data_IF_506396729992
#
_entry.id   IF_506396729992
#
_cell.length_a   1.000
_cell.length_b   1.000
_cell.length_c   1.000
_cell.angle_alpha   90.00
_cell.angle_beta   90.00
_cell.angle_gamma   90.00
#
_symmetry.space_group_name_H-M   'P 1'
#
loop_
_entity.id
_entity.type
_entity.pdbx_description
1 polymer ?
#
# COMPACT_ATOMS: atom_id res chain seq x y z
N UNK A 1 -4.07 3.41 9.64
CA UNK A 1 -5.93 2.61 9.34
C UNK A 1 -5.42 2.06 8.39
N UNK A 2 -4.84 1.87 7.46
CA UNK A 2 -5.02 1.37 5.61
C UNK A 2 -3.91 0.20 6.38
N UNK A 3 -3.28 0.53 6.95
CA UNK A 3 -2.57 -0.51 7.37
C UNK A 3 -2.61 -2.05 8.31
N UNK A 4 -3.81 -1.53 9.07
CA UNK A 4 -4.90 -2.35 9.76
C UNK A 4 -5.65 -3.22 8.79
N UNK A 5 -5.91 -2.27 7.74
CA UNK A 5 -7.15 -3.33 7.10
C UNK A 5 -6.59 -3.77 6.16
N UNK A 6 -5.37 -3.85 5.64
CA UNK A 6 -4.47 -4.51 4.74
C UNK A 6 -4.22 -5.62 5.51
N UNK A 7 -3.63 -5.77 6.97
CA UNK A 7 -3.39 -6.86 7.90
C UNK A 7 -4.84 -7.98 7.88
N UNK A 8 -5.91 -7.23 8.43
CA UNK A 8 -7.09 -7.76 8.29
C UNK A 8 -7.79 -8.56 6.72
N UNK A 9 -7.09 -8.21 5.82
CA UNK A 9 -7.26 -9.00 4.30
C UNK A 9 -6.29 -9.44 4.19
N UNK A 10 -4.67 -9.78 4.66
CA UNK A 10 -4.25 -10.49 4.44
C UNK A 10 -4.52 -11.65 5.46
N UNK A 11 -5.21 -11.71 7.13
CA UNK A 11 -5.59 -12.79 7.51
C UNK A 11 -7.27 -13.49 7.13
N UNK A 12 -7.89 -12.35 6.59
CA UNK A 12 -9.20 -13.07 6.38
C UNK A 12 -9.42 -13.70 4.69
N UNK A 13 -8.50 -13.03 4.00
CA UNK A 13 -8.76 -13.10 2.42
C UNK A 13 -7.44 -14.36 2.19
N UNK A 14 -6.25 -14.20 2.32
CA UNK A 14 -5.29 -14.84 2.31
C UNK A 14 -5.15 -15.67 2.83
N UNK A 15 -5.69 -15.74 4.13
CA UNK A 15 -5.93 -16.68 4.97
C UNK A 15 -4.78 -16.89 5.91
N UNK A 16 -3.85 -15.86 6.16
CA UNK A 16 -2.80 -15.78 7.31
C UNK A 16 -3.61 -15.83 8.66
N UNK A 17 -2.11 -16.31 9.20
CA UNK A 17 -2.26 -16.23 10.99
C UNK A 17 -1.72 -14.98 11.77
N UNK A 18 -2.80 -14.62 12.74
CA UNK A 18 -2.56 -13.34 12.81
C UNK A 18 -1.47 -13.27 13.65
N UNK A 19 -0.97 -14.05 13.99
CA UNK A 19 0.48 -13.91 15.27
C UNK A 19 1.73 -13.66 14.00
N UNK A 20 0.90 -14.25 12.70
CA UNK A 20 2.13 -13.62 12.03
C UNK A 20 2.45 -12.11 11.35
N UNK A 21 1.38 -11.34 11.34
CA UNK A 21 1.13 -10.32 10.90
C UNK A 21 1.47 -9.35 11.67
N UNK A 22 2.91 -8.38 11.57
CA UNK A 22 3.44 -7.44 11.95
C UNK A 22 2.95 -5.86 11.25
N UNK A 23 2.43 -5.27 12.11
CA UNK A 23 2.15 -3.77 12.12
C UNK A 23 3.45 -2.61 12.71
N UNK A 24 4.48 -1.99 11.75
CA UNK A 24 5.57 -1.70 12.92
C UNK A 24 4.58 -0.02 13.65
N UNK A 25 4.32 0.51 13.34
CA UNK A 25 3.51 1.42 13.86
C UNK A 25 2.59 0.92 15.56
N UNK A 26 2.22 -0.59 15.22
CA UNK A 26 2.35 -1.05 16.46
C UNK A 26 2.72 -1.76 17.39
N UNK A 27 3.86 -1.41 16.78
CA UNK A 27 4.83 -2.48 17.72
C UNK A 27 6.12 -1.52 18.13
N UNK A 28 6.60 -0.57 17.66
CA UNK A 28 7.62 0.31 18.06
C UNK A 28 7.68 0.64 19.10
N UNK A 29 8.86 0.73 20.18
CA UNK A 29 8.29 1.32 21.33
C UNK A 29 8.73 2.91 21.05
N UNK A 30 8.89 3.26 20.02
CA UNK A 30 8.85 4.98 20.23
C UNK A 30 8.44 5.20 18.86
N UNK A 31 8.55 6.61 18.50
CA UNK A 31 8.13 7.65 17.31
C UNK A 31 9.65 7.60 16.60
N UNK A 32 10.71 7.44 17.23
CA UNK A 32 12.38 7.87 16.63
C UNK A 32 12.63 6.71 15.11
N UNK A 33 13.02 7.48 14.12
CA UNK A 33 13.49 6.77 12.94
C UNK A 33 14.74 6.01 13.12
N UNK A 34 14.48 4.79 12.78
CA UNK A 34 15.51 3.35 12.45
C UNK A 34 15.82 3.54 11.45
N UNK A 35 16.87 3.97 10.87
CA UNK A 35 17.08 3.51 8.87
C UNK A 35 17.11 1.84 9.80
N UNK A 36 16.75 1.46 7.92
CA UNK A 36 16.54 -0.10 7.51
C UNK A 36 15.61 -0.63 8.77
N UNK A 37 15.06 -0.64 9.74
CA UNK A 37 14.28 -1.31 10.88
C UNK A 37 12.81 -0.86 10.07
N UNK A 38 12.75 0.27 9.42
CA UNK A 38 11.17 0.75 8.82
C UNK A 38 10.14 -0.72 8.18
N UNK A 39 9.28 -0.65 8.06
CA UNK A 39 8.11 -1.64 7.74
C UNK A 39 6.73 -0.81 7.49
N UNK A 40 6.07 -1.14 6.71
CA UNK A 40 4.14 -0.83 7.13
C UNK A 40 3.96 -2.31 8.08
N UNK A 41 4.05 -3.19 7.24
CA UNK A 41 3.60 -4.17 7.20
C UNK A 41 4.08 -5.37 6.74
N UNK A 42 4.41 -6.23 8.27
CA UNK A 42 5.68 -7.73 7.87
C UNK A 42 4.71 -8.95 7.92
N UNK A 43 4.88 -10.04 6.97
CA UNK A 43 4.66 -11.03 7.13
C UNK A 43 5.50 -12.38 6.95
N UNK A 44 5.34 -13.06 8.41
CA UNK A 44 6.33 -14.21 8.65
C UNK A 44 5.21 -15.87 7.97
N UNK A 45 5.64 -16.05 7.06
CA UNK A 45 4.68 -17.53 6.51
C UNK A 45 5.96 -18.63 6.02
N UNK A 46 5.89 -20.02 6.46
CA UNK A 46 7.25 -20.40 6.58
C UNK A 46 8.81 -20.26 6.33
N UNK A 47 8.92 -19.52 7.82
CA UNK A 47 10.31 -19.09 8.32
C UNK A 47 10.76 -17.98 7.49
N UNK A 48 9.92 -17.31 6.60
CA UNK A 48 10.40 -16.61 5.51
C UNK A 48 9.80 -15.07 5.50
N UNK A 49 10.66 -14.10 6.01
CA UNK A 49 9.68 -12.68 6.21
C UNK A 49 9.84 -12.25 4.69
N UNK A 50 8.92 -11.18 4.53
CA UNK A 50 8.52 -10.56 3.45
C UNK A 50 7.77 -8.79 4.08
N UNK A 51 8.29 -8.06 3.95
CA UNK A 51 7.94 -6.57 3.64
C UNK A 51 7.06 -6.48 3.01
N UNK A 52 5.92 -5.56 3.84
CA UNK A 52 4.98 -4.94 2.14
C UNK A 52 4.79 -3.56 2.82
N UNK A 53 4.86 -2.57 1.55
CA UNK A 53 4.22 -1.14 1.74
C UNK A 53 3.05 -1.34 1.74
N UNK A 54 2.29 -0.34 2.40
CA UNK A 54 0.76 0.16 2.14
C UNK A 54 0.93 1.20 2.04
N UNK A 55 0.73 1.92 0.75
CA UNK A 55 0.64 3.64 0.52
C UNK A 55 -1.14 3.81 0.16
N UNK A 56 -1.57 4.36 1.22
CA UNK A 56 -3.47 4.91 0.93
C UNK A 56 -3.20 6.22 0.44
N UNK A 57 -4.71 6.25 -0.04
CA UNK A 57 -4.72 7.70 -1.06
C UNK A 57 -6.93 7.89 -0.98
N UNK A 58 -6.63 9.30 -1.13
CA UNK A 58 -8.05 9.87 -0.99
C UNK A 58 -8.64 9.88 -2.43
N UNK A 59 -9.78 9.19 -2.71
CA UNK A 59 -10.67 9.35 -4.05
C UNK A 59 -11.85 10.19 -3.31
N UNK A 60 -11.44 11.40 -3.89
CA UNK A 60 -12.98 12.26 -3.64
C UNK A 60 -13.43 13.20 -4.86
N UNK A 61 -12.71 13.18 -5.66
CA UNK A 61 -12.95 13.96 -7.23
C UNK A 61 -13.41 13.27 -8.10
N UNK A 62 -12.92 11.81 -7.89
CA UNK A 62 -13.64 10.45 -8.82
C UNK A 62 -14.01 9.94 -8.34
N UNK A 63 -14.47 8.81 -9.37
CA UNK A 63 -14.92 7.49 -8.88
C UNK A 63 -13.94 6.98 -8.87
N UNK A 64 -14.50 5.37 -8.01
CA UNK A 64 -13.35 4.22 -7.75
C UNK A 64 -12.99 3.62 -9.10
N UNK A 65 -13.72 2.96 -10.05
CA UNK A 65 -13.67 2.78 -11.82
C UNK A 65 -12.63 3.80 -11.90
N UNK A 66 -12.87 5.09 -12.25
CA UNK A 66 -11.95 6.13 -12.69
C UNK A 66 -10.60 6.50 -12.08
N UNK A 67 -10.47 6.15 -10.59
CA UNK A 67 -9.97 5.90 -10.46
C UNK A 67 -8.68 5.15 -10.84
N UNK A 68 -9.10 3.23 -10.93
CA UNK A 68 -8.28 2.64 -10.63
C UNK A 68 -7.59 2.05 -12.47
N UNK A 69 -8.79 3.45 -13.38
CA UNK A 69 -8.01 3.43 -14.69
C UNK A 69 -6.70 4.39 -14.89
N UNK A 70 -6.96 5.27 -13.64
CA UNK A 70 -5.75 6.49 -14.15
C UNK A 70 -4.82 6.37 -12.90
N UNK A 71 -4.84 6.10 -12.39
CA UNK A 71 -3.45 6.01 -11.08
C UNK A 71 -2.82 5.38 -10.71
N UNK A 72 -1.73 5.18 -10.20
CA UNK A 72 -0.82 4.21 -10.07
C UNK A 72 -0.75 3.40 -8.45
N UNK A 73 -0.03 2.16 -8.40
CA UNK A 73 0.41 2.06 -7.17
C UNK A 73 1.76 2.86 -6.72
N UNK A 74 2.18 2.61 -5.72
CA UNK A 74 3.46 3.43 -5.09
C UNK A 74 4.32 2.33 -4.38
N UNK A 75 5.54 2.50 -5.23
CA UNK A 75 6.25 1.69 -4.36
C UNK A 75 7.41 2.81 -3.54
N UNK A 76 9.04 2.37 -3.47
CA UNK A 76 9.45 3.48 -2.66
C UNK A 76 9.71 4.93 -3.64
N UNK A 77 10.37 5.80 -2.66
CA UNK A 77 10.74 6.83 -2.96
C UNK A 77 12.26 7.39 -2.87
N UNK A 78 12.77 8.04 -3.76
CA UNK A 78 13.88 9.15 -3.25
C UNK A 78 13.70 10.08 -3.18
N UNK A 79 14.12 10.93 -1.94
CA UNK A 79 13.92 12.38 -1.57
C UNK A 79 15.37 12.55 -0.98
N UNK A 80 15.68 13.87 -0.96
CA UNK A 80 17.29 14.06 -0.77
C UNK A 80 17.58 13.74 0.44
N UNK A 81 16.67 13.43 1.33
CA UNK A 81 17.21 13.58 2.92
C UNK A 81 16.81 11.71 2.98
N UNK A 82 16.28 11.02 2.06
CA UNK A 82 16.31 9.64 1.85
C UNK A 82 16.82 9.10 0.81
N UNK A 83 18.25 8.89 1.17
CA UNK A 83 19.02 8.53 -0.47
C UNK A 83 19.00 7.01 -0.77
N UNK A 84 18.31 6.24 -0.13
CA UNK A 84 18.38 4.96 -0.08
C UNK A 84 17.24 4.12 0.36
N UNK A 85 16.16 3.93 0.72
CA UNK A 85 14.97 3.71 0.58
C UNK A 85 14.99 1.96 0.22
N UNK A 86 15.04 0.86 0.69
CA UNK A 86 15.13 -0.88 0.18
C UNK A 86 13.43 -0.71 -0.35
N UNK A 87 13.61 -1.62 -1.33
CA UNK A 87 12.08 -1.61 -1.95
C UNK A 87 11.64 -2.69 -0.87
N UNK A 88 10.06 -2.46 -0.42
CA UNK A 88 9.36 -3.89 -0.08
C UNK A 88 9.28 -4.72 -1.13
N UNK A 89 8.44 -6.08 -0.44
CA UNK A 89 9.04 -7.26 -1.31
C UNK A 89 7.42 -7.27 -1.73
N UNK A 90 6.32 -7.06 -1.39
CA UNK A 90 4.98 -6.44 -1.69
C UNK A 90 4.50 -5.04 -1.40
N UNK A 91 3.20 -5.17 -2.22
CA UNK A 91 3.00 -3.57 -2.34
C UNK A 91 1.12 -3.73 -1.92
N UNK A 92 0.59 -2.94 -1.61
CA UNK A 92 -0.86 -2.54 -1.71
C UNK A 92 -1.22 -1.39 -1.59
N UNK A 93 -2.11 -0.83 -2.36
CA UNK A 93 -2.97 -0.10 -2.49
C UNK A 93 -4.17 0.41 -1.77
N UNK A 94 -4.87 0.73 -0.75
CA UNK A 94 -6.33 0.82 0.10
C UNK A 94 -6.23 2.65 -0.77
N UNK A 95 -7.81 2.48 -0.86
CA UNK A 95 -8.01 3.86 -1.65
C UNK A 95 -9.02 4.20 -0.57
N UNK A 96 -9.11 5.39 0.39
CA UNK A 96 -10.80 5.96 0.97
C UNK A 96 -11.76 6.14 -0.25
N UNK A 97 -12.18 5.98 -0.64
CA UNK A 97 -13.46 6.63 -1.44
C UNK A 97 -14.48 7.03 -0.39
N UNK A 98 -14.62 8.32 -0.90
CA UNK A 98 -16.18 9.73 -0.68
C UNK A 98 -17.28 8.59 -0.96
N UNK A 99 -18.30 8.77 -0.38
CA UNK A 99 -19.67 8.00 -1.00
C UNK A 99 -20.42 8.90 -1.58
N UNK A 100 -19.95 10.58 -2.02
CA UNK A 100 -20.41 11.81 -2.60
C UNK A 100 -18.76 12.50 -3.22
N UNK A 101 -18.67 12.72 -3.89
CA UNK A 101 -17.51 13.25 -4.65
C UNK A 101 -17.83 14.44 -4.21
N UNK A 102 -16.30 15.41 -3.99
CA UNK A 102 -16.46 17.08 -3.50
C UNK A 102 -14.68 17.11 -4.45
N UNK A 103 -14.59 18.37 -4.32
CA UNK A 103 -13.64 19.44 -4.83
C UNK A 103 -12.50 19.32 -3.78
N UNK A 104 -12.97 19.48 -2.43
CA UNK A 104 -12.01 19.92 -1.31
C UNK A 104 -11.93 18.57 -1.01
N UNK A 105 -9.99 18.17 -0.64
CA UNK A 105 -9.63 17.43 0.27
C UNK A 105 -10.14 16.97 1.51
N UNK A 106 -10.24 15.68 2.04
CA UNK A 106 -10.84 15.38 3.45
C UNK A 106 -9.55 15.71 4.05
N UNK A 107 -10.05 16.45 5.13
CA UNK A 107 -9.02 16.80 6.55
C UNK A 107 -9.16 15.76 7.14
N UNK A 108 -9.65 14.92 7.25
CA UNK A 108 -9.76 13.90 8.60
C UNK A 108 -10.46 12.38 8.05
N UNK A 109 -9.77 11.22 8.05
CA UNK A 109 -10.24 10.25 8.11
C UNK A 109 -11.38 9.04 9.11
N UNK A 110 -11.10 9.99 10.74
CA UNK A 110 -11.80 9.54 11.35
C UNK A 110 -13.05 9.81 11.60
N UNK A 111 -13.27 11.14 10.64
CA UNK A 111 -14.87 11.99 11.21
C UNK A 111 -15.56 11.36 9.75
N UNK A 112 -15.06 10.97 8.87
CA UNK A 112 -16.00 10.40 7.75
C UNK A 112 -16.17 8.84 7.86
N UNK A 113 -15.37 8.01 8.26
CA UNK A 113 -15.71 6.75 8.53
C UNK A 113 -16.23 6.43 9.71
N UNK A 114 -16.95 7.06 10.74
CA UNK A 114 -18.09 6.85 12.27
C UNK A 114 -19.42 6.93 11.40
N UNK A 115 -19.83 8.41 10.60
CA UNK A 115 -20.70 8.67 9.84
C UNK A 115 -20.82 7.85 8.73
N UNK A 116 -19.88 6.77 8.48
CA UNK A 116 -20.07 5.91 6.97
C UNK A 116 -19.96 6.87 5.65
N UNK A 117 -19.62 8.02 5.45
CA UNK A 117 -19.40 8.80 4.70
C UNK A 117 -18.25 8.40 3.77
N UNK A 118 -17.14 7.28 3.85
CA UNK A 118 -16.51 6.72 3.10
C UNK A 118 -15.98 5.34 2.97
N UNK A 119 -15.90 4.80 2.35
CA UNK A 119 -15.48 3.20 2.30
C UNK A 119 -14.01 3.03 1.66
N UNK A 120 -13.52 1.96 2.17
CA UNK A 120 -12.38 1.95 2.09
C UNK A 120 -12.02 0.70 1.09
N UNK A 121 -11.53 0.49 0.08
CA UNK A 121 -10.97 -0.25 -1.14
C UNK A 121 -9.69 -0.77 -1.22
N UNK A 122 -9.61 -1.73 -1.24
CA UNK A 122 -7.88 -2.38 -1.52
C UNK A 122 -7.95 -2.55 -3.19
N UNK A 123 -7.36 -1.38 -3.84
CA UNK A 123 -7.92 -1.65 -5.27
C UNK A 123 -6.69 -2.27 -6.57
N UNK A 124 -5.52 -2.40 -5.49
CA UNK A 124 -4.23 -3.42 -6.37
C UNK A 124 -3.32 -3.50 -5.41
N UNK A 125 -2.86 -4.38 -5.97
CA UNK A 125 -1.29 -5.46 -5.10
C UNK A 125 -0.36 -5.81 -6.45
N UNK A 126 0.68 -5.79 -5.98
CA UNK A 126 1.97 -6.29 -6.93
C UNK A 126 2.74 -6.63 -6.09
N UNK A 127 4.47 -7.65 -6.64
CA UNK A 127 5.46 -7.67 -5.95
C UNK A 127 6.25 -6.90 -6.02
N UNK A 128 7.49 -6.69 -5.79
CA UNK A 128 8.19 -6.46 -6.37
C UNK A 128 8.72 -6.48 -7.87
N UNK A 129 8.94 -7.65 -8.18
CA UNK A 129 9.06 -7.50 -9.59
C UNK A 129 8.22 -7.39 -10.50
N UNK A 130 6.61 -6.82 -10.32
CA UNK A 130 6.01 -6.54 -10.82
C UNK A 130 6.28 -5.05 -10.97
N UNK A 131 6.57 -4.63 -9.56
CA UNK A 131 6.59 -3.18 -9.34
C UNK A 131 7.95 -2.49 -10.40
N UNK A 132 8.97 -3.36 -10.34
CA UNK A 132 9.98 -2.64 -11.37
C UNK A 132 9.82 -3.12 -12.57
N UNK A 133 9.29 -4.14 -13.20
CA UNK A 133 9.15 -4.76 -14.37
C UNK A 133 7.92 -3.97 -15.54
N UNK A 134 6.83 -3.52 -14.89
CA UNK A 134 5.89 -3.41 -15.08
C UNK A 134 5.29 -1.84 -15.10
N UNK A 135 6.16 -1.02 -13.92
CA UNK A 135 6.57 0.29 -13.55
C UNK A 135 7.15 1.02 -14.62
N UNK A 136 6.68 2.86 -15.02
CA UNK A 136 7.73 3.61 -15.31
C UNK A 136 8.30 3.81 -13.95
N UNK A 137 9.35 4.09 -14.23
CA UNK A 137 10.27 4.54 -13.26
C UNK A 137 9.78 6.31 -13.40
N UNK A 138 10.20 7.00 -12.32
CA UNK A 138 10.53 7.99 -12.12
C UNK A 138 9.14 9.27 -12.26
N UNK A 139 7.74 8.99 -11.38
CA UNK A 139 6.96 9.69 -11.27
C UNK A 139 7.39 11.06 -10.09
N UNK A 140 7.94 12.36 -10.80
CA UNK A 140 7.91 13.42 -10.13
C UNK A 140 6.63 13.45 -9.14
N UNK A 141 6.84 13.33 -7.80
CA UNK A 141 5.23 14.32 -6.81
C UNK A 141 5.56 15.19 -5.99
N UNK A 142 4.43 15.59 -5.71
CA UNK A 142 5.29 16.63 -4.24
C UNK A 142 5.84 17.75 -4.77
N UNK A 143 5.13 18.63 -6.43
CA UNK A 143 6.00 19.61 -6.55
C UNK A 143 7.10 18.93 -7.45
N UNK A 144 8.14 18.47 -7.83
CA UNK A 144 9.21 17.78 -8.18
C UNK A 144 10.41 17.68 -6.87
N UNK A 145 9.62 16.89 -5.76
CA UNK A 145 10.90 16.74 -4.71
C UNK A 145 11.00 15.83 -4.16
N UNK A 146 9.83 14.09 -4.80
CA UNK A 146 9.77 13.07 -4.39
C UNK A 146 9.90 12.61 -6.15
N UNK A 147 10.76 11.21 -6.04
CA UNK A 147 10.91 10.83 -7.03
C UNK A 147 10.09 9.14 -6.57
N UNK A 148 9.04 9.20 -7.22
CA UNK A 148 8.52 7.21 -6.90
C UNK A 148 8.48 6.56 -7.91
N UNK A 149 8.66 4.98 -7.65
CA UNK A 149 8.57 4.21 -8.18
C UNK A 149 7.51 4.27 -8.67
N UNK A 150 6.46 4.16 -9.61
CA UNK A 150 5.15 3.67 -9.90
C UNK A 150 5.07 2.66 -11.12
N UNK A 151 4.07 2.25 -10.92
CA UNK A 151 3.13 0.97 -11.52
C UNK A 151 1.62 0.93 -11.76
N UNK A 152 1.38 1.25 -13.26
CA UNK A 152 -0.37 1.68 -13.26
C UNK A 152 -1.08 0.20 -12.70
N UNK A 153 -2.11 0.57 -11.84
CA UNK A 153 -3.18 -0.30 -11.55
C UNK A 153 -4.04 -0.93 -12.77
N UNK A 154 -4.13 -0.63 -13.58
CA UNK A 154 -4.86 -0.97 -14.85
C UNK A 154 -3.92 -1.88 -15.25
N UNK A 155 -2.32 -2.30 -14.96
CA UNK A 155 -1.52 -3.20 -15.35
C UNK A 155 -1.01 -4.61 -14.65
N UNK A 156 -1.70 -3.80 -13.06
CA UNK A 156 -1.80 -5.60 -12.45
C UNK A 156 -2.93 -6.55 -12.50
N UNK A 157 -2.40 -6.91 -12.09
CA UNK A 157 -3.65 -8.27 -11.55
C UNK A 157 -4.92 -7.66 -10.54
N UNK A 158 -6.54 -8.35 -10.39
CA UNK A 158 -6.79 -7.95 -9.85
C UNK A 158 -6.43 -8.30 -8.19
N UNK A 159 -6.63 -7.83 -7.19
CA UNK A 159 -6.09 -8.52 -5.79
C UNK A 159 -6.55 -10.12 -5.76
N UNK A 160 -7.77 -10.24 -6.26
CA UNK A 160 -7.85 -11.68 -5.65
C UNK A 160 -6.72 -12.51 -6.56
N UNK A 161 -6.51 -11.89 -7.60
CA UNK A 161 -5.18 -12.69 -8.51
C UNK A 161 -3.59 -12.73 -8.31
N UNK A 162 -3.60 -11.64 -7.07
CA UNK A 162 -2.77 -11.17 -6.73
C UNK A 162 -1.82 -12.91 -5.45
N UNK A 163 -3.31 -13.47 -5.12
CA UNK A 163 -2.54 -14.46 -4.04
C UNK A 163 -1.59 -15.62 -4.52
N UNK A 164 -1.83 -16.02 -5.52
CA UNK A 164 -0.60 -16.93 -6.52
C UNK A 164 0.34 -16.30 -6.02
N UNK A 165 0.93 -14.88 -6.62
CA UNK A 165 2.20 -14.27 -7.00
C UNK A 165 2.63 -13.99 -5.09
N UNK A 166 1.54 -13.70 -4.09
CA UNK A 166 1.66 -13.88 -2.76
C UNK A 166 2.38 -14.62 -2.18
N UNK A 167 2.02 -16.34 -2.53
CA UNK A 167 2.05 -17.30 -1.88
C UNK A 167 4.07 -17.35 -2.28
N UNK A 168 3.77 -17.33 -3.34
CA UNK A 168 5.09 -17.57 -4.30
C UNK A 168 6.19 -16.53 -3.56
N UNK A 169 6.09 -15.78 -2.43
CA UNK A 169 7.48 -15.08 -2.39
C UNK A 169 7.81 -15.55 -1.10
N UNK A 170 7.08 -16.52 -0.43
CA UNK A 170 7.20 -17.53 0.64
C UNK A 170 7.44 -18.91 0.47
N UNK A 171 7.98 -19.31 -1.15
CA UNK A 171 8.46 -20.61 -1.38
C UNK A 171 9.66 -20.65 -1.46
N UNK A 172 10.49 -21.29 -0.98
CA UNK A 172 12.29 -21.71 -1.04
C UNK A 172 12.29 -21.93 -2.46
#
# INVERSE_FOLDING_TARGET
MAELAVAKFLVQIFNETPSNIHIYDAERADFEYRAGEEYDIKVIKNSVEKKCEVRNSWSYKTSISDFCRMYDILGTYTHESKKTEEMSDFFFRPILQLNELSDAIPKNSIELVKPKKVKLYIVAACDKQQMISKGNYNKWMSKGQTKYHTTKINLLNSVDSFEDLYNNLFER
#
